data_IF_258344056754
#
_entry.id   IF_258344056754
#
_cell.length_a   1.000
_cell.length_b   1.000
_cell.length_c   1.000
_cell.angle_alpha   90.00
_cell.angle_beta   90.00
_cell.angle_gamma   90.00
#
_symmetry.space_group_name_H-M   'P 1'
#
loop_
_entity.id
_entity.type
_entity.pdbx_description
1 polymer ?
#
# COMPACT_ATOMS: atom_id res chain seq x y z
N UNK A 1 -19.38 3.38 -9.03
CA UNK A 1 -18.35 2.97 -9.07
C UNK A 1 -17.33 3.37 -8.03
N UNK A 2 -16.40 2.61 -7.21
CA UNK A 2 -15.77 2.60 -6.31
C UNK A 2 -14.18 2.53 -6.51
N UNK A 3 -13.33 3.32 -6.42
CA UNK A 3 -11.92 3.20 -6.73
C UNK A 3 -11.41 2.27 -5.43
N UNK A 4 -10.43 1.06 -5.65
CA UNK A 4 -10.35 0.13 -5.20
C UNK A 4 -9.07 -0.64 -4.74
N UNK A 5 -8.10 -0.57 -4.18
CA UNK A 5 -6.89 -1.01 -3.84
C UNK A 5 -7.08 -2.59 -2.63
N UNK A 6 -5.82 -3.80 -3.10
CA UNK A 6 -5.74 -4.33 -2.13
C UNK A 6 -3.85 -4.15 -1.53
N UNK A 7 -4.16 -3.96 -0.43
CA UNK A 7 -2.84 -3.10 0.61
C UNK A 7 -2.95 -3.62 2.01
N UNK A 8 -1.72 -3.19 1.92
CA UNK A 8 -1.41 -3.57 3.40
C UNK A 8 -0.93 -2.19 4.36
N UNK A 9 -1.55 -1.91 5.83
CA UNK A 9 -1.10 -1.25 6.73
C UNK A 9 0.11 -1.22 7.07
N UNK A 10 1.11 -0.17 7.41
CA UNK A 10 2.43 -0.63 8.42
C UNK A 10 1.47 -0.37 9.65
N UNK A 11 2.65 -0.67 10.59
CA UNK A 11 1.93 -1.36 12.22
C UNK A 11 2.34 0.21 12.87
N UNK A 12 2.09 0.60 14.07
CA UNK A 12 1.98 2.12 14.45
C UNK A 12 3.85 2.34 14.77
N UNK A 13 4.42 1.25 14.89
CA UNK A 13 6.17 1.71 15.45
C UNK A 13 5.98 1.95 13.77
N UNK A 14 5.76 1.65 12.73
CA UNK A 14 6.69 2.11 11.64
C UNK A 14 5.99 3.77 11.32
N UNK A 15 4.24 3.77 11.85
CA UNK A 15 3.78 5.07 11.42
C UNK A 15 4.91 6.13 12.09
N UNK A 16 4.79 5.58 13.55
CA UNK A 16 5.72 6.34 14.10
C UNK A 16 6.92 7.19 14.08
N UNK A 17 8.04 6.07 13.49
CA UNK A 17 8.84 6.62 12.52
C UNK A 17 8.84 7.04 11.58
N UNK A 18 8.06 6.90 10.32
CA UNK A 18 7.79 7.53 9.75
C UNK A 18 6.89 9.14 9.67
N UNK A 19 6.45 9.13 11.14
CA UNK A 19 5.98 10.92 11.72
C UNK A 19 7.22 11.24 11.92
N UNK A 20 8.37 10.86 12.44
CA UNK A 20 9.06 11.53 12.95
C UNK A 20 10.51 11.97 11.93
N UNK A 21 9.70 11.79 10.53
CA UNK A 21 10.79 12.43 9.46
C UNK A 21 10.22 13.75 9.23
N UNK A 22 11.74 14.41 9.18
CA UNK A 22 11.54 15.99 9.04
C UNK A 22 11.19 16.00 7.48
N UNK A 23 9.40 16.99 7.80
CA UNK A 23 8.80 17.50 6.73
C UNK A 23 8.86 18.68 6.73
N UNK A 24 9.78 19.10 5.57
CA UNK A 24 10.11 21.00 5.84
C UNK A 24 8.65 21.37 4.80
N UNK A 25 8.08 22.21 5.50
CA UNK A 25 7.11 23.01 4.43
C UNK A 25 7.70 23.87 3.17
N UNK A 26 7.14 23.47 1.88
CA UNK A 26 8.20 23.55 0.62
C UNK A 26 6.77 24.12 -0.24
N UNK A 27 7.18 24.70 -1.25
CA UNK A 27 6.18 25.32 -2.59
C UNK A 27 5.84 23.85 -3.44
N UNK A 28 4.71 23.52 -3.54
CA UNK A 28 4.44 22.38 -4.38
C UNK A 28 4.22 21.61 -3.73
N UNK A 29 4.96 21.18 -2.70
CA UNK A 29 4.75 19.72 -1.87
C UNK A 29 3.63 19.58 -0.87
N UNK A 30 2.94 18.68 -0.74
CA UNK A 30 2.14 18.35 0.10
C UNK A 30 2.39 16.86 0.50
N UNK A 31 2.42 16.69 2.21
CA UNK A 31 3.27 15.64 2.81
C UNK A 31 1.71 14.35 2.80
N UNK A 32 2.11 13.65 2.92
CA UNK A 32 0.90 12.28 3.08
C UNK A 32 1.06 12.49 4.88
N UNK A 33 -0.67 12.00 5.23
CA UNK A 33 -1.02 11.84 6.61
C UNK A 33 -0.15 10.20 7.06
N UNK A 34 -0.49 9.95 8.19
CA UNK A 34 -1.17 8.49 8.84
C UNK A 34 -1.73 7.70 8.16
N UNK A 35 -2.71 8.38 7.72
CA UNK A 35 -4.45 8.15 7.00
C UNK A 35 -4.25 7.06 5.59
N UNK A 36 -2.79 7.95 5.27
CA UNK A 36 -2.66 7.82 3.67
C UNK A 36 -1.37 7.17 3.31
N UNK A 37 -0.88 6.11 4.71
CA UNK A 37 0.23 5.53 4.46
C UNK A 37 -0.18 3.91 4.28
N UNK A 38 -0.92 3.71 3.46
CA UNK A 38 -1.23 2.46 3.05
C UNK A 38 -0.10 2.01 1.28
N UNK A 39 0.30 0.51 1.89
CA UNK A 39 1.10 0.34 1.16
C UNK A 39 0.48 -0.78 0.11
N UNK A 40 0.06 -0.29 -1.34
CA UNK A 40 -0.63 -1.06 -1.84
C UNK A 40 0.20 -2.07 -2.95
N UNK A 41 -0.76 -3.53 -2.80
CA UNK A 41 -0.40 -4.34 -3.29
C UNK A 41 -0.35 -4.92 -4.42
N UNK A 42 -2.28 -4.12 -4.59
CA UNK A 42 -2.62 -4.10 -5.76
C UNK A 42 -3.46 -3.12 -6.02
N UNK A 43 -3.64 -1.74 -7.44
CA UNK A 43 -4.39 -0.94 -7.73
C UNK A 43 -5.21 -1.72 -8.54
N UNK A 44 -6.64 -1.86 -8.35
CA UNK A 44 -8.09 -1.88 -8.87
C UNK A 44 -8.58 -1.33 -9.54
N UNK A 45 -8.44 -0.21 -9.76
CA UNK A 45 -8.75 0.92 -10.21
C UNK A 45 -10.64 1.27 -9.72
N UNK A 46 -11.11 1.67 -10.45
CA UNK A 46 -12.72 1.74 -10.38
C UNK A 46 -12.99 0.61 -11.09
N UNK A 47 -13.92 0.20 -10.18
CA UNK A 47 -14.58 -1.23 -10.13
C UNK A 47 -16.15 -1.17 -9.82
N UNK A 48 -17.39 -1.90 -10.36
CA UNK A 48 -18.84 -1.78 -10.32
C UNK A 48 -19.11 -2.50 -8.80
N UNK A 49 -19.93 -2.33 -8.15
CA UNK A 49 -20.49 -2.65 -6.81
C UNK A 49 -20.86 -3.90 -6.86
N UNK A 50 -21.23 -4.26 -7.93
CA UNK A 50 -21.56 -5.92 -8.02
C UNK A 50 -20.00 -7.34 -8.32
N UNK A 51 -18.46 -6.04 -8.66
CA UNK A 51 -17.69 -6.69 -8.68
C UNK A 51 -17.28 -7.10 -7.41
N UNK A 52 -17.19 -5.71 -6.61
CA UNK A 52 -16.57 -5.58 -5.05
C UNK A 52 -17.09 -6.63 -3.92
N UNK A 53 -18.43 -7.31 -4.37
CA UNK A 53 -19.02 -8.02 -3.84
C UNK A 53 -18.04 -9.85 -4.17
N UNK A 54 -17.85 -9.59 -5.04
CA UNK A 54 -16.70 -11.09 -5.89
C UNK A 54 -15.51 -10.91 -5.39
N UNK A 55 -14.91 -9.29 -5.31
CA UNK A 55 -13.47 -9.79 -4.78
C UNK A 55 -13.63 -9.89 -3.30
N UNK A 56 -13.96 -9.56 -2.35
CA UNK A 56 -14.23 -9.87 -1.07
C UNK A 56 -14.55 -11.15 -0.93
N UNK A 57 -15.38 -12.17 -1.48
CA UNK A 57 -15.22 -13.26 -1.32
C UNK A 57 -14.26 -13.72 -1.94
N UNK A 58 -13.75 -13.72 -3.55
CA UNK A 58 -12.50 -14.50 -3.51
C UNK A 58 -11.34 -14.38 -2.83
N UNK A 59 -11.13 -12.99 -2.57
CA UNK A 59 -9.74 -12.69 -1.69
C UNK A 59 -9.97 -13.12 -0.40
N UNK A 60 -11.11 -13.51 0.29
CA UNK A 60 -11.56 -14.11 1.43
C UNK A 60 -11.44 -15.70 1.63
N UNK A 61 -11.28 -16.33 0.19
CA UNK A 61 -11.51 -17.77 0.34
C UNK A 61 -10.28 -18.23 -0.07
N UNK A 62 -9.38 -17.17 -1.23
CA UNK A 62 -7.98 -17.65 -1.64
C UNK A 62 -7.10 -17.13 -0.68
N UNK A 63 -6.72 -16.28 0.05
CA UNK A 63 -6.28 -15.56 1.31
C UNK A 63 -6.38 -16.48 2.39
N UNK A 64 -7.54 -16.92 2.63
CA UNK A 64 -7.59 -18.30 3.82
C UNK A 64 -6.24 -18.75 4.08
N UNK A 65 -5.63 -18.96 5.04
CA UNK A 65 -4.04 -19.90 5.82
C UNK A 65 -3.33 -18.85 4.58
N UNK A 66 -3.07 -17.96 4.09
CA UNK A 66 -1.63 -17.83 3.26
C UNK A 66 -1.05 -16.91 4.73
N UNK A 67 0.82 -17.05 4.47
CA UNK A 67 1.46 -16.71 5.37
C UNK A 67 1.32 -15.49 6.00
N UNK A 68 1.38 -14.96 6.79
CA UNK A 68 2.47 -13.28 7.11
C UNK A 68 3.41 -13.32 6.21
N UNK A 69 3.87 -12.01 6.25
CA UNK A 69 4.67 -11.35 5.27
C UNK A 69 5.93 -10.55 5.69
N UNK A 70 6.65 -10.97 5.65
CA UNK A 70 8.27 -10.18 6.57
C UNK A 70 8.37 -9.01 5.56
N UNK A 71 8.05 -7.89 5.84
CA UNK A 71 8.26 -6.12 5.27
C UNK A 71 9.38 -5.72 6.16
N UNK A 72 10.28 -5.02 4.76
CA UNK A 72 11.35 -3.93 4.78
C UNK A 72 11.50 -2.86 4.45
N UNK A 73 10.97 -1.35 5.12
CA UNK A 73 10.93 0.14 4.60
C UNK A 73 12.63 0.24 4.29
N UNK A 74 13.09 1.03 3.40
CA UNK A 74 13.62 1.60 3.33
C UNK A 74 14.77 1.03 1.92
N UNK A 75 16.02 1.32 2.05
CA UNK A 75 17.23 1.93 3.22
C UNK A 75 16.62 3.19 2.84
N UNK A 76 16.16 4.10 1.99
CA UNK A 76 16.35 5.65 1.41
C UNK A 76 15.08 5.63 1.23
N UNK A 77 14.88 7.26 1.50
CA UNK A 77 13.46 7.80 0.54
C UNK A 77 14.01 7.90 -1.00
N UNK A 78 13.06 7.96 -2.07
CA UNK A 78 13.13 7.86 -3.46
C UNK A 78 12.22 8.72 -3.94
N UNK A 79 12.48 9.31 -5.27
CA UNK A 79 11.31 10.52 -5.88
C UNK A 79 10.59 8.79 -6.90
N UNK A 80 8.83 9.06 -6.65
CA UNK A 80 8.58 8.22 -7.53
C UNK A 80 7.72 8.83 -8.90
N UNK A 81 8.37 8.40 -9.98
CA UNK A 81 7.95 9.31 -11.27
C UNK A 81 8.60 10.26 -11.47
N UNK A 82 9.59 10.71 -10.45
CA UNK A 82 10.14 11.59 -11.05
C UNK A 82 9.46 13.03 -10.20
N UNK A 83 8.17 13.21 -9.22
CA UNK A 83 7.78 13.93 -8.78
C UNK A 83 7.41 13.89 -7.19
N UNK A 84 6.75 12.76 -6.82
CA UNK A 84 6.47 12.40 -5.87
C UNK A 84 8.01 11.88 -4.90
N UNK A 85 7.56 11.92 -3.34
CA UNK A 85 8.24 10.88 -3.08
C UNK A 85 8.02 10.01 -2.05
N UNK A 86 8.48 8.41 -1.88
CA UNK A 86 8.01 7.35 -1.42
C UNK A 86 9.29 7.14 -0.29
N UNK A 87 8.79 6.02 0.13
CA UNK A 87 10.06 4.89 1.00
C UNK A 87 9.54 3.58 0.12
N UNK A 88 10.51 2.67 -0.60
CA UNK A 88 10.20 1.41 -0.99
C UNK A 88 9.87 0.49 0.49
N UNK A 89 8.93 -0.45 0.18
CA UNK A 89 8.71 -1.95 0.74
C UNK A 89 8.72 -2.77 -0.09
N UNK A 90 10.29 -3.84 1.00
CA UNK A 90 10.30 -5.20 0.11
C UNK A 90 9.57 -6.17 0.98
N UNK A 91 9.40 -7.21 0.55
CA UNK A 91 8.90 -8.02 1.07
C UNK A 91 7.26 -8.73 0.21
N UNK A 92 7.02 -7.73 -0.23
CA UNK A 92 5.02 -8.36 -0.77
C UNK A 92 5.48 -9.02 -2.40
N UNK A 93 6.45 -9.46 -2.83
CA UNK A 93 6.54 -9.64 -4.11
C UNK A 93 5.51 -11.15 -4.23
N UNK A 94 5.83 -12.20 -3.42
CA UNK A 94 4.96 -13.17 -3.68
C UNK A 94 3.79 -12.97 -2.96
N UNK A 95 3.21 -12.31 -1.86
CA UNK A 95 1.86 -12.15 -1.74
C UNK A 95 0.78 -11.37 -2.92
N UNK A 96 1.81 -10.25 -3.76
CA UNK A 96 1.68 -9.43 -4.60
C UNK A 96 1.20 -10.59 -5.98
N UNK A 97 2.22 -11.56 -6.34
CA UNK A 97 1.53 -12.65 -7.06
C UNK A 97 0.02 -13.32 -6.79
N UNK A 98 0.41 -13.64 -5.87
CA UNK A 98 -1.09 -14.50 -5.34
C UNK A 98 -2.05 -13.47 -5.85
N UNK A 99 -2.50 -12.37 -5.06
CA UNK A 99 -3.15 -11.37 -5.10
C UNK A 99 -3.42 -10.93 -6.23
N UNK A 100 -2.49 -10.97 -7.71
CA UNK A 100 -2.72 -10.34 -9.21
C UNK A 100 -3.67 -11.64 -9.63
N UNK A 101 -3.19 -13.08 -9.25
CA UNK A 101 -3.68 -14.21 -9.92
C UNK A 101 -4.86 -14.73 -9.24
N UNK A 102 -5.37 -14.04 -8.15
CA UNK A 102 -6.80 -14.74 -7.85
C UNK A 102 -7.81 -13.31 -8.08
N UNK A 103 -7.59 -12.14 -8.36
CA UNK A 103 -7.97 -11.02 -8.66
C UNK A 103 -8.19 -10.64 -10.22
N UNK A 104 -7.32 -11.55 -11.01
CA UNK A 104 -7.41 -11.19 -12.56
C UNK A 104 -8.51 -11.09 -12.97
N UNK A 105 -9.53 -12.46 -13.20
CA UNK A 105 -10.78 -12.80 -13.40
C UNK A 105 -11.61 -11.20 -13.26
N UNK A 106 -11.68 -10.99 -12.80
CA UNK A 106 -12.74 -10.12 -12.14
C UNK A 106 -12.05 -8.25 -12.25
N UNK A 107 -11.04 -8.22 -12.39
CA UNK A 107 -10.55 -7.10 -12.21
C UNK A 107 -8.98 -7.44 -13.37
N UNK A 108 -9.11 -7.42 -14.93
CA UNK A 108 -8.33 -7.82 -15.34
C UNK A 108 -6.77 -6.62 -15.66
N UNK A 109 -5.93 -7.21 -15.81
CA UNK A 109 -4.22 -6.38 -15.52
C UNK A 109 -3.98 -5.91 -17.37
N UNK A 110 -4.56 -4.92 -17.31
CA UNK A 110 -4.25 -3.89 -18.54
C UNK A 110 -3.16 -3.05 -19.10
N UNK A 111 -2.20 -2.97 -17.89
CA UNK A 111 -0.98 -2.51 -18.10
C UNK A 111 -0.28 -3.69 -17.47
N UNK A 112 0.31 -4.42 -17.67
CA UNK A 112 1.24 -4.92 -17.10
C UNK A 112 2.64 -4.64 -16.36
N UNK A 113 3.01 -4.22 -15.16
CA UNK A 113 4.69 -3.04 -14.90
C UNK A 113 4.65 -4.03 -13.67
N UNK A 114 6.31 -4.02 -13.17
CA UNK A 114 6.98 -5.13 -12.78
C UNK A 114 6.51 -4.25 -11.23
N UNK A 115 6.27 -5.71 -10.10
CA UNK A 115 5.34 -5.13 -8.96
C UNK A 115 6.23 -4.32 -8.12
N UNK A 116 6.28 -3.07 -7.99
CA UNK A 116 6.92 -2.32 -6.93
C UNK A 116 6.20 -1.25 -5.45
N UNK A 117 6.45 -1.56 -4.14
CA UNK A 117 5.49 -1.03 -3.00
C UNK A 117 6.09 0.02 -2.71
N UNK A 118 5.17 0.62 -2.25
CA UNK A 118 6.34 2.16 -1.85
C UNK A 118 5.10 2.87 -0.69
N UNK A 119 5.45 3.25 0.38
CA UNK A 119 4.48 4.52 1.34
C UNK A 119 4.70 5.83 0.41
N UNK A 120 3.67 6.41 0.18
CA UNK A 120 3.63 7.26 -0.44
C UNK A 120 4.02 8.61 0.65
N UNK A 121 5.25 9.47 0.65
CA UNK A 121 5.49 10.52 1.94
C UNK A 121 4.80 11.79 1.63
N UNK A 122 5.34 12.23 0.21
CA UNK A 122 4.87 13.62 -0.07
C UNK A 122 4.47 13.46 -1.85
N UNK A 123 3.38 14.34 -2.08
CA UNK A 123 2.91 14.31 -3.49
C UNK A 123 3.13 15.91 -3.86
N UNK A 124 2.75 16.42 -5.21
CA UNK A 124 3.20 17.28 -6.16
C UNK A 124 4.31 17.20 -6.59
N UNK A 125 5.44 18.68 -6.30
CA UNK A 125 6.74 18.61 -7.13
C UNK A 125 7.66 18.73 -5.98
N UNK A 126 8.36 17.35 -5.57
CA UNK A 126 8.64 17.07 -4.67
C UNK A 126 10.85 17.25 -4.64
N UNK A 127 11.41 18.20 -4.46
CA UNK A 127 12.85 18.27 -4.62
C UNK A 127 13.43 16.71 -4.47
N UNK A 128 14.46 16.76 -5.39
CA UNK A 128 15.20 15.51 -5.55
C UNK A 128 16.01 15.53 -4.23
N UNK A 129 16.22 16.70 -3.73
CA UNK A 129 17.11 16.65 -2.38
C UNK A 129 16.38 16.15 -1.24
N UNK A 130 15.42 15.64 -0.91
CA UNK A 130 14.19 14.80 -0.22
C UNK A 130 14.36 13.22 -0.65
N UNK A 131 15.02 12.68 -1.63
CA UNK A 131 15.26 11.34 -1.94
C UNK A 131 16.86 11.04 -1.31
N UNK A 132 17.12 10.02 -0.93
CA UNK A 132 18.43 9.57 -0.39
C UNK A 132 18.59 9.50 0.95
N UNK A 133 16.89 10.10 2.08
CA UNK A 133 17.28 10.32 3.02
C UNK A 133 17.13 9.06 4.05
N UNK A 134 17.93 8.44 4.81
CA UNK A 134 17.78 7.29 5.43
C UNK A 134 16.45 6.96 6.69
N UNK A 135 16.16 6.11 5.89
CA UNK A 135 14.36 5.75 6.57
C UNK A 135 14.86 3.71 6.30
N UNK A 136 14.66 3.29 7.67
CA UNK A 136 14.65 1.75 7.83
C UNK A 136 13.70 1.11 8.82
N UNK A 137 12.66 0.35 8.39
CA UNK A 137 12.06 -0.76 9.72
C UNK A 137 11.67 -1.87 9.19
N UNK A 138 11.81 -2.92 9.63
CA UNK A 138 11.30 -4.27 9.60
C UNK A 138 9.67 -4.61 10.24
N UNK A 139 8.73 -5.54 9.73
CA UNK A 139 7.82 -5.91 10.33
C UNK A 139 7.04 -7.01 9.92
N UNK A 140 6.30 -7.01 10.58
CA UNK A 140 5.30 -8.45 10.12
C UNK A 140 4.31 -8.00 9.80
N UNK A 141 3.45 -8.10 7.99
CA UNK A 141 2.58 -7.95 7.70
C UNK A 141 1.64 -9.17 8.13
N UNK A 142 0.55 -8.65 9.34
CA UNK A 142 -0.33 -9.63 9.43
C UNK A 142 -1.76 -9.63 9.40
N UNK A 143 -2.09 -9.02 8.41
CA UNK A 143 -3.19 -8.68 7.40
C UNK A 143 -3.06 -7.60 6.21
N UNK A 144 -4.17 -8.27 5.01
CA UNK A 144 -4.25 -7.39 3.87
C UNK A 144 -5.25 -6.96 3.84
N UNK A 145 -5.96 -5.69 3.14
CA UNK A 145 -7.07 -5.29 3.18
C UNK A 145 -7.53 -5.23 1.38
N UNK A 146 -8.64 -5.49 1.43
CA UNK A 146 -9.50 -4.94 0.60
C UNK A 146 -10.19 -3.13 0.81
N UNK A 147 -9.34 -2.21 0.08
CA UNK A 147 -9.57 -0.48 0.58
C UNK A 147 -10.16 0.13 -0.59
N UNK A 148 -11.10 1.01 0.19
CA UNK A 148 -11.80 1.69 -0.81
C UNK A 148 -11.74 3.15 -0.74
N UNK A 149 -11.54 3.78 -2.09
CA UNK A 149 -11.22 5.40 -1.64
C UNK A 149 -12.29 6.19 -1.39
N UNK A 150 -12.47 6.42 -0.28
CA UNK A 150 -13.74 7.24 -0.16
C UNK A 150 -13.20 9.02 0.16
N UNK A 151 -12.11 9.27 -0.78
CA UNK A 151 -11.62 10.79 -1.26
C UNK A 151 -12.88 11.72 -1.52
N UNK A 152 -12.44 13.05 -1.22
CA UNK A 152 -13.51 14.32 -1.48
C UNK A 152 -12.31 15.12 -2.02
N UNK A 153 -12.57 16.17 -2.59
CA UNK A 153 -11.44 17.24 -3.00
C UNK A 153 -11.25 18.01 -1.62
N UNK A 154 -11.82 18.00 -0.26
CA UNK A 154 -11.63 18.37 0.56
C UNK A 154 -10.83 17.88 1.53
N UNK A 155 -10.84 15.87 1.13
CA UNK A 155 -10.14 15.29 2.53
C UNK A 155 -10.43 13.88 1.61
N UNK A 156 -8.87 13.34 2.08
CA UNK A 156 -8.56 12.13 1.47
C UNK A 156 -8.88 11.06 2.72
N UNK A 157 -9.86 10.29 1.87
CA UNK A 157 -9.88 9.25 2.66
C UNK A 157 -10.01 7.75 2.34
N UNK A 158 -9.41 6.95 3.04
CA UNK A 158 -9.37 5.52 2.82
C UNK A 158 -10.48 4.14 3.90
N UNK A 159 -11.07 3.69 3.42
CA UNK A 159 -11.98 2.68 4.12
C UNK A 159 -11.84 1.38 4.07
N UNK A 160 -11.17 0.43 4.81
CA UNK A 160 -11.22 -0.63 4.78
C UNK A 160 -12.66 -1.79 4.39
N UNK A 161 -12.33 -2.10 3.71
CA UNK A 161 -13.97 -3.01 2.98
C UNK A 161 -13.85 -4.46 3.91
N UNK A 162 -12.57 -4.42 3.21
CA UNK A 162 -12.92 -6.15 4.36
C UNK A 162 -11.05 -6.04 4.58
N UNK A 163 -10.75 -6.96 5.80
CA UNK A 163 -9.70 -6.94 6.47
C UNK A 163 -9.17 -8.50 6.60
N UNK A 164 -7.85 -9.03 5.73
CA UNK A 164 -8.08 -10.73 5.28
C UNK A 164 -6.56 -10.76 6.37
N UNK A 165 -7.13 -11.91 7.79
CA UNK A 165 -5.77 -11.98 8.45
C UNK A 165 -5.20 -13.14 7.79
N UNK A 166 -3.59 -12.80 8.07
CA UNK A 166 -2.30 -13.67 7.36
C UNK A 166 -1.95 -14.67 8.39
N UNK A 167 -1.47 -15.70 8.02
CA UNK A 167 -1.38 -16.97 9.65
C UNK A 167 0.41 -16.34 9.56
N UNK A 168 0.61 -16.34 10.98
CA UNK A 168 1.70 -16.61 11.77
C UNK A 168 2.41 -17.75 11.79
N UNK A 169 3.43 -18.27 10.65
CA UNK A 169 4.08 -19.45 10.88
C UNK A 169 4.87 -19.22 11.86
N UNK A 170 4.40 -20.38 13.47
CA UNK A 170 6.30 -20.40 13.82
C UNK A 170 6.73 -21.51 13.52
N UNK A 171 8.10 -21.17 13.43
CA UNK A 171 9.06 -22.21 13.82
C UNK A 171 9.27 -22.82 15.35
N UNK A 172 9.26 -24.13 15.22
CA UNK A 172 9.50 -24.84 16.71
C UNK A 172 11.00 -25.58 16.27
#
# INVERSE_FOLDING_TARGET
MARLFVATWPPPEVVGLLSALDRPELPGVRWSTPEQWMVKVRPLGHVDERVVALLRDVLEAELDGAPAVQCRLGPATRRLGGQWLGAPVHGLDDLAAVVFEVTEELVPVTHPQPFHADVVLARGQVPKELAGRPVSASWTARSVSLVADRSSPQATRYQDLTVIPLTIVTHD
#
